data_IF_198066739094
#
_entry.id   IF_198066739094
#
_cell.length_a   1.000
_cell.length_b   1.000
_cell.length_c   1.000
_cell.angle_alpha   90.00
_cell.angle_beta   90.00
_cell.angle_gamma   90.00
#
_symmetry.space_group_name_H-M   'P 1'
#
loop_
_entity.id
_entity.type
_entity.pdbx_description
1 polymer ?
#
# COMPACT_ATOMS: atom_id res chain seq x y z
N UNK A 1 2.32 4.16 39.96
CA UNK A 1 1.15 4.22 38.37
C UNK A 1 1.89 4.40 37.44
N UNK A 2 2.32 3.94 36.41
CA UNK A 2 2.68 4.42 35.00
C UNK A 2 1.89 5.72 34.22
N UNK A 3 1.59 6.43 34.10
CA UNK A 3 1.12 7.94 33.53
C UNK A 3 1.62 7.51 31.62
N UNK A 4 0.30 6.83 31.17
CA UNK A 4 0.55 6.91 29.62
C UNK A 4 1.14 8.28 28.89
N UNK A 5 2.27 8.24 28.27
CA UNK A 5 3.01 8.96 27.37
C UNK A 5 1.88 9.78 26.72
N UNK A 6 0.48 9.32 26.23
CA UNK A 6 -0.38 9.75 25.44
C UNK A 6 -1.32 10.12 26.24
N UNK A 7 -1.99 11.31 26.01
CA UNK A 7 -3.35 12.48 26.60
C UNK A 7 -4.19 12.03 26.28
N UNK A 8 -5.62 11.44 27.09
CA UNK A 8 -6.38 11.22 26.76
C UNK A 8 -7.12 12.24 25.50
N UNK A 9 -6.64 13.36 25.07
CA UNK A 9 -7.43 13.90 24.28
C UNK A 9 -6.65 13.55 23.10
N UNK A 10 -5.58 13.46 23.13
CA UNK A 10 -5.54 12.86 21.71
C UNK A 10 -5.76 11.53 21.36
N UNK A 11 -6.35 10.72 21.90
CA UNK A 11 -7.25 9.28 22.21
C UNK A 11 -8.23 10.14 21.70
N UNK A 12 -8.69 10.90 22.14
CA UNK A 12 -10.08 11.06 21.67
C UNK A 12 -9.89 11.75 19.91
N UNK A 13 -9.47 12.52 19.80
CA UNK A 13 -9.10 13.13 18.77
C UNK A 13 -8.57 12.21 17.35
N UNK A 14 -7.63 11.12 18.07
CA UNK A 14 -7.62 9.75 16.81
C UNK A 14 -9.33 9.53 16.52
N UNK A 15 -10.02 8.70 17.68
CA UNK A 15 -10.79 8.45 17.46
C UNK A 15 -12.17 8.46 16.49
N UNK A 16 -12.18 10.28 16.94
CA UNK A 16 -13.10 10.78 16.14
C UNK A 16 -12.53 11.04 14.46
N UNK A 17 -11.41 11.32 14.03
CA UNK A 17 -11.16 11.10 12.68
C UNK A 17 -10.95 9.50 12.03
N UNK A 18 -11.20 8.41 13.01
CA UNK A 18 -11.32 7.13 12.51
C UNK A 18 -12.57 7.37 11.67
N UNK A 19 -14.07 7.46 12.56
CA UNK A 19 -14.94 7.60 12.66
C UNK A 19 -15.42 8.15 11.45
N UNK A 20 -15.14 9.61 11.21
CA UNK A 20 -15.08 10.58 10.09
C UNK A 20 -14.78 10.19 8.57
N UNK A 21 -13.40 9.32 9.08
CA UNK A 21 -12.41 8.79 7.81
C UNK A 21 -11.90 9.72 7.67
N UNK A 22 -11.53 10.81 8.15
CA UNK A 22 -11.34 12.55 8.10
C UNK A 22 -9.98 12.23 7.85
N UNK A 23 -9.09 11.34 6.43
CA UNK A 23 -7.97 10.88 6.91
C UNK A 23 -6.61 12.17 5.78
N UNK A 24 -7.41 12.54 5.85
CA UNK A 24 -6.79 13.35 3.97
C UNK A 24 -6.48 12.38 2.47
N UNK A 25 -5.41 12.40 2.34
CA UNK A 25 -5.02 11.58 1.26
C UNK A 25 -4.98 10.52 1.99
N UNK A 26 -5.60 9.28 1.41
CA UNK A 26 -5.28 8.05 2.39
C UNK A 26 -5.84 7.08 1.46
N UNK A 27 -4.68 6.10 0.84
CA UNK A 27 -4.58 4.58 0.11
C UNK A 27 -5.47 3.52 0.26
N UNK A 28 -6.91 3.50 0.43
CA UNK A 28 -8.10 2.37 0.88
C UNK A 28 -7.91 1.33 0.45
N UNK A 29 -7.34 1.27 -1.31
CA UNK A 29 -7.27 0.46 -2.47
C UNK A 29 -6.57 0.55 -3.22
N UNK A 30 -6.02 -0.89 -3.96
CA UNK A 30 -4.73 -0.66 -5.14
C UNK A 30 -5.67 -2.26 -6.04
N UNK A 31 -5.96 -1.63 -6.89
CA UNK A 31 -6.05 -2.86 -8.10
C UNK A 31 -5.06 -3.77 -9.14
N UNK A 32 -4.53 -4.77 -8.78
CA UNK A 32 -3.38 -5.05 -9.45
C UNK A 32 -3.46 -6.12 -10.81
N UNK A 33 -3.67 -5.43 -11.80
CA UNK A 33 -3.66 -6.33 -13.14
C UNK A 33 -2.87 -7.49 -13.47
N UNK A 34 -1.33 -7.23 -13.19
CA UNK A 34 -0.22 -7.82 -13.40
C UNK A 34 1.01 -7.71 -12.84
N UNK A 35 1.86 -7.59 -11.76
CA UNK A 35 2.80 -7.75 -11.44
C UNK A 35 3.78 -8.22 -10.46
N UNK A 36 4.99 -8.58 -10.56
CA UNK A 36 6.04 -9.46 -9.94
C UNK A 36 5.12 -11.09 -9.27
N UNK A 37 4.07 -11.85 -10.09
CA UNK A 37 3.65 -12.98 -9.03
C UNK A 37 1.97 -12.57 -8.78
N UNK A 38 1.78 -11.17 -8.65
CA UNK A 38 0.22 -10.84 -8.69
C UNK A 38 -0.22 -10.94 -9.99
N UNK A 39 -1.51 -11.35 -10.22
CA UNK A 39 -2.52 -11.38 -10.87
C UNK A 39 -3.92 -11.33 -10.99
N UNK A 40 -4.43 -9.86 -10.73
CA UNK A 40 -5.82 -9.88 -10.78
C UNK A 40 -6.56 -9.80 -9.25
N UNK A 41 -5.23 -9.22 -8.55
CA UNK A 41 -5.52 -8.82 -7.09
C UNK A 41 -6.02 -7.75 -6.50
N UNK A 42 -7.06 -7.15 -5.15
CA UNK A 42 -7.10 -6.12 -4.87
C UNK A 42 -6.64 -6.48 -3.64
N UNK A 43 -5.79 -5.35 -3.50
CA UNK A 43 -5.30 -4.90 -2.52
C UNK A 43 -5.94 -4.22 -0.98
N UNK A 44 -6.54 -4.15 0.00
CA UNK A 44 -7.01 -2.80 0.86
C UNK A 44 -6.48 -3.09 1.35
N UNK A 45 -6.23 -1.92 2.46
CA UNK A 45 -5.84 -0.48 3.16
C UNK A 45 -6.73 -0.51 4.07
N UNK A 46 -6.97 -1.53 5.12
CA UNK A 46 -7.36 -0.77 6.06
C UNK A 46 -7.15 -0.10 7.61
N UNK A 47 -7.79 0.92 7.72
CA UNK A 47 -7.35 1.84 9.06
C UNK A 47 -7.79 1.27 10.62
N UNK A 48 -7.02 1.29 11.23
CA UNK A 48 -6.23 2.43 11.41
C UNK A 48 -4.58 2.06 11.01
N UNK A 49 -4.52 0.50 11.31
CA UNK A 49 -3.68 0.27 10.93
C UNK A 49 -3.36 -1.29 9.68
N UNK A 50 -3.35 -1.39 8.87
CA UNK A 50 -3.01 -2.44 7.74
C UNK A 50 -1.14 -3.27 8.57
N UNK A 51 -1.22 -4.24 8.87
CA UNK A 51 -0.39 -5.12 8.57
C UNK A 51 -0.11 -6.20 7.19
N UNK A 52 1.28 -5.51 6.79
CA UNK A 52 1.30 -6.99 5.66
C UNK A 52 2.68 -7.67 5.38
N UNK A 53 2.11 -8.79 6.00
CA UNK A 53 2.85 -10.11 5.96
C UNK A 53 3.11 -11.16 5.65
N UNK A 54 4.19 -11.65 5.59
CA UNK A 54 4.70 -13.29 4.74
C UNK A 54 6.49 -13.26 4.60
N UNK A 55 6.48 -14.33 4.09
CA UNK A 55 7.62 -15.06 3.76
C UNK A 55 8.36 -13.70 3.33
N UNK A 56 9.87 -13.78 2.83
CA UNK A 56 10.76 -13.41 1.95
C UNK A 56 10.27 -13.82 0.93
N UNK A 57 9.96 -13.10 -0.23
CA UNK A 57 9.74 -13.34 -1.27
C UNK A 57 8.22 -13.27 -2.05
N UNK A 58 7.41 -12.63 -1.01
CA UNK A 58 6.34 -13.39 -1.34
C UNK A 58 5.44 -11.91 -1.75
N UNK A 59 6.18 -11.28 -2.10
CA UNK A 59 6.13 -10.17 -2.90
C UNK A 59 5.11 -8.85 -2.13
N UNK A 60 5.88 -8.33 -0.61
CA UNK A 60 5.44 -7.28 0.08
C UNK A 60 5.55 -6.23 -0.22
N UNK A 61 7.14 -6.45 -0.79
CA UNK A 61 7.52 -4.81 -1.48
C UNK A 61 7.57 -4.66 -2.30
N UNK A 62 6.25 -5.49 -3.22
CA UNK A 62 5.55 -5.30 -4.44
C UNK A 62 4.36 -4.62 -4.17
N UNK A 63 3.86 -5.18 -3.05
CA UNK A 63 2.58 -4.19 -2.96
C UNK A 63 2.90 -2.64 -2.17
N UNK A 64 3.82 -2.46 -1.72
CA UNK A 64 4.24 -1.41 -1.01
C UNK A 64 5.25 0.05 -2.37
N UNK A 65 5.66 -0.94 -3.35
CA UNK A 65 5.92 -0.08 -4.84
C UNK A 65 4.20 0.36 -5.29
N UNK A 66 3.79 -0.57 -5.24
CA UNK A 66 2.31 -0.57 -6.12
C UNK A 66 1.83 0.76 -4.93
N UNK A 67 1.78 1.22 -3.97
CA UNK A 67 0.79 1.58 -2.94
C UNK A 67 1.72 3.12 -3.12
N UNK A 68 3.46 3.18 -3.33
CA UNK A 68 4.25 4.21 -3.53
C UNK A 68 4.09 4.76 -4.64
N UNK A 69 3.40 4.59 -5.92
CA UNK A 69 3.21 4.92 -7.41
C UNK A 69 1.53 6.12 -7.35
N UNK A 70 1.07 5.46 -6.15
CA UNK A 70 -0.13 6.21 -5.95
C UNK A 70 0.02 7.41 -5.62
N UNK A 71 1.03 8.29 -5.08
CA UNK A 71 1.22 8.90 -4.35
C UNK A 71 2.55 10.36 -5.32
N UNK A 72 3.57 9.47 -5.48
CA UNK A 72 5.02 10.33 -6.20
C UNK A 72 4.22 9.88 -7.45
N UNK A 73 5.14 11.27 -8.39
CA UNK A 73 5.46 11.22 -10.03
C UNK A 73 6.35 10.42 -10.05
N UNK A 74 6.58 9.18 -9.44
CA UNK A 74 7.87 8.03 -9.93
C UNK A 74 6.82 7.42 -10.92
N UNK A 75 7.87 7.10 -12.28
CA UNK A 75 7.06 6.31 -13.30
C UNK A 75 7.40 4.92 -12.25
N UNK A 76 6.01 3.87 -12.34
CA UNK A 76 6.43 3.08 -11.63
C UNK A 76 7.64 1.83 -12.12
N UNK A 77 8.13 2.13 -13.65
CA UNK A 77 9.27 1.44 -13.92
C UNK A 77 10.42 1.67 -13.29
N UNK A 78 10.33 2.54 -12.53
CA UNK A 78 11.41 2.70 -11.61
C UNK A 78 11.74 1.71 -10.20
N UNK A 79 10.70 1.33 -10.15
CA UNK A 79 10.02 0.44 -9.14
C UNK A 79 10.16 -1.21 -9.51
N UNK A 80 9.33 -1.35 -10.55
CA UNK A 80 9.65 -2.44 -11.38
C UNK A 80 10.02 -2.78 -12.74
N UNK A 81 11.32 -2.24 -12.69
CA UNK A 81 12.06 -2.38 -14.11
C UNK A 81 11.83 -3.76 -14.12
N UNK A 82 11.71 -3.18 -15.86
CA UNK A 82 11.48 -4.61 -16.91
C UNK A 82 12.66 -5.30 -17.15
N UNK A 83 12.73 -6.67 -17.22
CA UNK A 83 14.63 -7.17 -17.41
C UNK A 83 14.21 -7.39 -18.57
N UNK A 84 15.84 -7.06 -19.20
CA UNK A 84 16.14 -6.17 -20.63
C UNK A 84 16.22 -6.56 -21.37
N UNK A 85 15.98 -8.42 -21.18
CA UNK A 85 15.83 -9.58 -22.43
C UNK A 85 14.94 -10.72 -22.14
N UNK A 86 14.12 -10.66 -22.79
CA UNK A 86 13.30 -11.56 -22.88
C UNK A 86 12.19 -12.18 -21.77
N UNK A 87 12.18 -11.58 -21.09
CA UNK A 87 11.34 -11.51 -19.56
C UNK A 87 9.60 -10.48 -20.11
N UNK A 88 8.70 -11.23 -20.21
CA UNK A 88 7.39 -10.98 -20.68
C UNK A 88 6.58 -10.72 -19.24
N UNK A 89 7.04 -11.35 -18.66
CA UNK A 89 6.38 -12.07 -16.96
C UNK A 89 5.70 -10.52 -16.45
N UNK A 90 5.71 -9.85 -16.76
CA UNK A 90 5.16 -8.14 -16.47
C UNK A 90 5.07 -7.56 -17.84
N UNK A 91 4.81 -7.70 -18.89
CA UNK A 91 3.87 -7.23 -19.95
C UNK A 91 2.57 -6.74 -19.74
N UNK A 92 1.80 -6.06 -20.09
CA UNK A 92 0.59 -5.70 -19.73
C UNK A 92 0.47 -5.08 -18.36
N UNK A 93 1.37 -4.69 -17.41
CA UNK A 93 1.36 -4.57 -16.16
C UNK A 93 0.46 -3.18 -16.02
N UNK A 94 -0.52 -3.25 -15.10
CA UNK A 94 -1.60 -2.17 -14.89
C UNK A 94 -1.85 -2.12 -12.95
N UNK A 95 -2.02 -0.68 -12.85
CA UNK A 95 -1.95 -0.83 -11.58
C UNK A 95 -3.99 0.36 -11.13
N UNK A 96 -4.45 0.38 -10.68
CA UNK A 96 -5.47 1.24 -10.15
C UNK A 96 -5.69 1.59 -9.14
N UNK A 97 -5.95 2.80 -8.29
CA UNK A 97 -6.19 3.47 -7.27
C UNK A 97 -7.29 3.87 -6.77
#
# INVERSE_FOLDING_TARGET
MTMSEIRESTKAQLLDKVRRHDYGQYLFKASIAKIRGFTGEDITFDFPVTALIGPNGSGKSSVLGVAGCAYKPIKPGMFFPKSTVGDESMSGWRVEY
#
